data_IF_736141485734
#
_entry.id   IF_736141485734
#
_cell.length_a   1.000
_cell.length_b   1.000
_cell.length_c   1.000
_cell.angle_alpha   90.00
_cell.angle_beta   90.00
_cell.angle_gamma   90.00
#
_symmetry.space_group_name_H-M   'P 1'
#
loop_
_entity.id
_entity.type
_entity.pdbx_description
1 polymer ?
#
# COMPACT_ATOMS: atom_id res chain seq x y z
N UNK A 1 6.88 -0.66 28.91
CA UNK A 1 7.77 -1.67 27.82
C UNK A 1 5.97 -2.27 27.25
N UNK A 2 5.34 -1.89 28.13
CA UNK A 2 4.16 -2.94 27.25
C UNK A 2 3.01 -1.37 26.32
N UNK A 3 3.46 -0.08 26.39
CA UNK A 3 2.81 0.90 25.41
C UNK A 3 3.32 0.57 24.33
N UNK A 4 4.69 0.11 23.68
CA UNK A 4 5.19 0.10 22.73
C UNK A 4 4.79 -1.07 21.67
N UNK A 5 4.82 -1.77 22.44
CA UNK A 5 3.62 -3.31 21.84
C UNK A 5 2.26 -3.34 21.38
N UNK A 6 1.52 -2.64 22.03
CA UNK A 6 0.19 -2.07 21.64
C UNK A 6 0.05 -1.32 20.44
N UNK A 7 0.99 -0.56 20.43
CA UNK A 7 1.35 0.61 19.09
C UNK A 7 1.69 -0.25 18.03
N UNK A 8 2.97 -0.84 18.29
CA UNK A 8 3.07 -1.72 17.06
C UNK A 8 2.14 -2.96 16.49
N UNK A 9 1.38 -3.26 17.18
CA UNK A 9 0.25 -4.02 17.15
C UNK A 9 -1.14 -3.25 16.39
N UNK A 10 -1.50 -1.81 16.51
CA UNK A 10 -2.30 -1.27 15.87
C UNK A 10 -2.12 -1.01 14.30
N UNK A 11 -0.69 -0.63 14.37
CA UNK A 11 0.15 0.23 12.92
C UNK A 11 0.15 -1.33 12.26
N UNK A 12 0.73 -2.69 12.67
CA UNK A 12 -0.10 -3.53 11.42
C UNK A 12 -0.87 -3.93 11.19
N UNK A 13 -1.94 -3.60 12.12
CA UNK A 13 -3.45 -3.39 11.85
C UNK A 13 -3.92 -2.72 10.95
N UNK A 14 -3.17 -1.68 11.06
CA UNK A 14 -3.78 -0.10 9.92
C UNK A 14 -3.16 -0.63 8.57
N UNK A 15 -1.82 -0.86 8.90
CA UNK A 15 -1.35 -1.62 7.29
C UNK A 15 -1.89 -2.93 6.94
N UNK A 16 -2.68 -3.61 7.25
CA UNK A 16 -3.34 -4.96 7.14
C UNK A 16 -4.46 -4.48 6.39
N UNK A 17 -5.16 -3.74 6.96
CA UNK A 17 -6.46 -2.89 6.48
C UNK A 17 -6.06 -2.16 5.17
N UNK A 18 -5.33 -1.40 5.44
CA UNK A 18 -4.64 0.16 4.05
C UNK A 18 -4.44 -1.37 3.27
N UNK A 19 -3.89 -2.19 2.71
CA UNK A 19 -3.85 -3.29 1.82
C UNK A 19 -4.60 -3.93 1.64
N UNK A 20 -5.70 -4.34 2.06
CA UNK A 20 -7.12 -4.85 1.19
C UNK A 20 -8.04 -3.43 1.15
N UNK A 21 -7.94 -2.19 1.13
CA UNK A 21 -8.34 -1.07 0.20
C UNK A 21 -7.52 -0.71 -0.80
N UNK A 22 -6.66 -0.85 -0.84
CA UNK A 22 -5.71 -0.91 -1.91
C UNK A 22 -5.93 -1.81 -2.90
N UNK A 23 -5.86 -2.84 -2.64
CA UNK A 23 -5.96 -4.22 -3.59
C UNK A 23 -7.64 -4.79 -3.91
N UNK A 24 -8.07 -4.58 -2.82
CA UNK A 24 -9.50 -5.52 -2.98
C UNK A 24 -10.55 -4.73 -2.89
N UNK A 25 -10.33 -3.40 -2.77
CA UNK A 25 -11.68 -2.58 -2.99
C UNK A 25 -12.21 -2.37 -4.41
N UNK A 26 -12.84 -3.22 -5.15
CA UNK A 26 -13.19 -2.82 -6.86
C UNK A 26 -13.20 -1.61 -7.11
N UNK A 27 -13.80 -0.40 -6.46
CA UNK A 27 -14.28 0.53 -6.43
C UNK A 27 -13.24 1.87 -6.48
N UNK A 28 -11.67 1.35 -6.23
CA UNK A 28 -10.51 2.43 -5.81
C UNK A 28 -9.71 1.69 -6.97
N UNK A 29 -9.47 3.35 -7.39
CA UNK A 29 -8.53 3.19 -8.20
C UNK A 29 -6.43 3.22 -8.18
N UNK A 30 -6.87 3.29 -6.57
CA UNK A 30 -5.22 3.84 -5.69
C UNK A 30 -4.28 2.79 -6.79
N UNK A 31 -4.22 1.26 -6.91
CA UNK A 31 -3.32 0.66 -7.68
C UNK A 31 -3.02 1.27 -9.05
N UNK A 32 -3.84 1.79 -9.75
CA UNK A 32 -3.35 2.66 -11.13
C UNK A 32 -2.68 3.82 -11.02
N UNK A 33 -3.41 4.68 -9.93
CA UNK A 33 -2.64 5.90 -9.59
C UNK A 33 -1.03 5.53 -9.06
N UNK A 34 -1.01 4.68 -8.32
CA UNK A 34 -0.12 4.53 -7.70
C UNK A 34 1.25 3.91 -8.73
N UNK A 35 0.68 3.51 -10.05
CA UNK A 35 1.07 2.72 -10.91
C UNK A 35 1.43 3.64 -12.37
N UNK A 36 1.02 4.72 -12.39
CA UNK A 36 1.35 6.11 -12.94
C UNK A 36 2.17 6.92 -12.27
N UNK A 37 2.94 6.57 -10.82
CA UNK A 37 4.13 7.10 -10.14
C UNK A 37 5.34 6.29 -10.49
N UNK A 38 6.41 7.12 -11.04
CA UNK A 38 7.71 6.21 -11.47
C UNK A 38 7.90 5.27 -10.34
N UNK A 39 8.74 3.87 -10.42
CA UNK A 39 9.00 3.09 -9.90
C UNK A 39 9.74 3.74 -8.77
N UNK A 40 9.82 3.14 -7.46
CA UNK A 40 10.59 3.91 -6.47
C UNK A 40 10.17 4.70 -5.72
N UNK A 41 9.22 5.69 -6.52
CA UNK A 41 8.83 6.74 -6.09
C UNK A 41 7.93 6.63 -4.66
N UNK A 42 8.19 7.23 -3.81
CA UNK A 42 7.35 7.30 -2.68
C UNK A 42 6.31 8.42 -2.67
N UNK A 43 5.37 8.28 -2.38
CA UNK A 43 4.54 8.44 -1.89
C UNK A 43 3.55 7.93 -0.50
N UNK A 44 2.80 9.68 -0.09
CA UNK A 44 1.87 9.07 1.27
C UNK A 44 0.28 8.93 1.24
N UNK A 45 0.44 7.77 1.74
CA UNK A 45 -0.81 6.17 1.14
C UNK A 45 -2.29 7.12 1.57
N UNK A 46 -2.22 8.32 2.08
CA UNK A 46 -3.33 9.51 2.31
C UNK A 46 -3.96 10.03 0.88
N UNK A 47 -2.97 10.06 -0.23
CA UNK A 47 -3.21 10.58 -1.56
C UNK A 47 -4.39 9.99 -2.50
N UNK A 48 -4.30 8.58 -1.86
CA UNK A 48 -4.77 7.94 -2.83
C UNK A 48 -6.72 7.87 -2.10
N UNK A 49 -6.72 8.60 -1.08
CA UNK A 49 -8.22 8.25 -0.37
C UNK A 49 -8.87 9.37 -0.24
N UNK A 50 -9.94 9.11 -0.20
CA UNK A 50 -10.92 10.72 0.81
C UNK A 50 -10.22 10.65 2.01
N UNK A 51 -10.11 12.12 2.33
CA UNK A 51 -9.18 12.41 2.98
C UNK A 51 -10.31 12.40 4.70
N UNK A 52 -11.63 12.08 4.64
CA UNK A 52 -12.15 11.89 6.09
C UNK A 52 -11.89 10.45 5.94
N UNK A 53 -12.33 9.78 5.10
CA UNK A 53 -12.08 8.04 5.20
C UNK A 53 -10.94 8.04 5.61
N UNK A 54 -9.96 8.25 5.12
CA UNK A 54 -8.41 7.88 5.45
C UNK A 54 -8.21 8.51 7.26
N UNK A 55 -8.49 9.51 7.41
CA UNK A 55 -8.61 10.07 8.64
C UNK A 55 -9.18 9.03 9.82
N UNK A 56 -10.11 8.38 9.60
CA UNK A 56 -11.34 7.94 10.91
C UNK A 56 -10.75 6.71 10.33
N UNK A 57 -9.72 5.89 9.44
CA UNK A 57 -9.33 4.30 9.51
C UNK A 57 -7.38 4.14 9.72
N UNK A 58 -7.16 4.85 9.55
CA UNK A 58 -5.59 5.21 9.40
C UNK A 58 -5.08 6.59 10.17
N UNK A 59 -5.48 6.69 11.88
CA UNK A 59 -5.19 7.22 12.67
C UNK A 59 -3.40 7.73 12.74
N UNK A 60 -3.28 6.54 13.33
CA UNK A 60 -1.92 6.10 13.73
C UNK A 60 -0.91 5.98 13.12
N UNK A 61 -1.28 5.80 11.50
CA UNK A 61 0.10 5.54 10.90
C UNK A 61 0.14 6.54 10.09
N UNK A 62 1.77 6.58 9.85
CA UNK A 62 2.02 8.10 8.98
C UNK A 62 3.26 7.07 7.69
N UNK A 63 1.95 6.24 6.93
CA UNK A 63 1.99 5.52 5.53
C UNK A 63 2.54 6.04 4.72
N UNK A 64 3.61 5.48 4.02
CA UNK A 64 4.06 6.04 2.94
C UNK A 64 4.19 4.63 2.19
N UNK A 65 3.85 4.69 0.59
CA UNK A 65 3.65 3.44 -0.18
C UNK A 65 4.45 4.10 -1.62
N UNK A 66 5.09 2.71 -1.72
CA UNK A 66 5.79 2.77 -3.32
C UNK A 66 5.53 1.80 -4.36
N UNK A 67 6.08 1.61 -5.77
CA UNK A 67 5.89 0.38 -6.44
C UNK A 67 7.36 -0.29 -7.08
N UNK A 68 7.57 -1.34 -7.19
CA UNK A 68 8.81 -1.85 -7.50
C UNK A 68 8.60 -2.54 -8.69
N UNK A 69 9.67 -2.69 -9.69
CA UNK A 69 9.36 -3.52 -10.93
C UNK A 69 9.56 -5.19 -9.99
N UNK A 70 9.16 -6.30 -10.50
CA UNK A 70 9.99 -7.72 -10.21
C UNK A 70 11.57 -7.08 -9.95
N UNK A 71 11.98 -8.76 -9.25
CA UNK A 71 13.50 -8.40 -8.71
C UNK A 71 14.35 -8.49 -10.19
N UNK A 72 14.00 -9.34 -11.56
CA UNK A 72 14.63 -9.67 -12.49
C UNK A 72 14.81 -7.89 -13.58
N UNK A 73 13.83 -6.83 -12.71
CA UNK A 73 13.68 -5.69 -13.37
C UNK A 73 12.51 -5.56 -14.40
N UNK A 74 11.72 -6.79 -14.69
CA UNK A 74 10.78 -6.59 -15.24
C UNK A 74 9.19 -5.96 -14.77
N UNK A 75 8.72 -5.47 -15.56
CA UNK A 75 7.11 -4.78 -14.77
C UNK A 75 5.85 -5.96 -15.54
N UNK A 76 6.47 -6.41 -16.45
CA UNK A 76 5.24 -7.42 -16.91
C UNK A 76 4.64 -8.41 -16.54
N UNK A 77 5.15 -9.18 -15.53
CA UNK A 77 5.00 -10.32 -14.79
C UNK A 77 4.15 -9.96 -12.86
N UNK A 78 5.55 -9.54 -12.67
CA UNK A 78 5.05 -8.87 -11.36
C UNK A 78 5.11 -7.54 -11.18
N UNK A 79 4.62 -6.87 -10.10
CA UNK A 79 4.85 -5.43 -9.37
C UNK A 79 4.70 -5.81 -7.71
N UNK A 80 5.90 -5.28 -7.32
CA UNK A 80 6.04 -5.08 -5.94
C UNK A 80 5.68 -3.97 -5.19
N UNK A 81 4.85 -3.72 -4.33
CA UNK A 81 4.18 -2.96 -3.38
C UNK A 81 4.97 -2.82 -2.32
N UNK A 82 5.13 -1.80 -1.91
CA UNK A 82 5.72 -1.56 -0.64
C UNK A 82 5.13 -0.88 -0.05
N UNK A 83 4.59 -1.08 1.45
CA UNK A 83 3.98 0.21 2.68
C UNK A 83 4.97 0.27 3.64
N UNK A 84 5.47 1.18 4.33
CA UNK A 84 5.78 1.56 5.07
C UNK A 84 5.32 2.55 6.09
N UNK A 85 5.15 2.34 7.15
CA UNK A 85 4.84 3.09 8.58
C UNK A 85 5.76 4.00 8.82
N UNK A 86 6.18 5.15 8.80
CA UNK A 86 7.58 5.78 9.51
C UNK A 86 7.58 6.05 11.24
N UNK A 87 6.18 6.04 11.38
CA UNK A 87 5.79 6.03 12.86
C UNK A 87 6.50 4.81 13.64
N UNK A 88 5.98 3.93 13.30
CA UNK A 88 6.22 2.41 13.90
C UNK A 88 7.36 1.74 13.19
N UNK A 89 8.25 2.12 11.98
CA UNK A 89 8.61 1.71 11.79
C UNK A 89 8.38 0.04 10.88
N UNK A 90 7.11 0.13 10.70
CA UNK A 90 6.68 -1.67 10.36
C UNK A 90 6.90 -1.60 8.86
N UNK A 91 7.15 -2.13 8.09
CA UNK A 91 6.47 -1.95 6.75
C UNK A 91 5.75 -3.57 6.25
N UNK A 92 5.15 -3.31 5.48
CA UNK A 92 4.05 -4.63 4.15
C UNK A 92 4.56 -4.40 3.02
N UNK A 93 5.37 -5.96 2.56
CA UNK A 93 5.16 -6.48 1.40
C UNK A 93 4.67 -7.27 0.24
N UNK A 94 3.65 -6.39 -0.76
CA UNK A 94 3.36 -7.89 -1.74
C UNK A 94 3.82 -7.49 -2.99
N UNK A 95 3.88 -8.61 -3.71
CA UNK A 95 3.75 -8.63 -5.03
C UNK A 95 2.71 -9.35 -5.61
N UNK A 96 2.54 -8.63 -6.66
CA UNK A 96 1.35 -8.78 -7.54
C UNK A 96 1.03 -9.52 -8.69
N UNK A 97 0.74 -10.16 -9.17
CA UNK A 97 1.08 -10.86 -10.46
C UNK A 97 0.03 -10.26 -11.59
N UNK A 98 0.73 -9.52 -12.15
CA UNK A 98 -0.22 -8.39 -13.23
C UNK A 98 -1.06 -9.33 -14.56
N UNK A 99 -1.19 -10.16 -14.66
CA UNK A 99 -1.46 -11.13 -15.77
C UNK A 99 -2.81 -11.39 -15.14
N UNK A 100 -2.54 -11.40 -13.77
CA UNK A 100 -4.55 -11.64 -13.11
C UNK A 100 -5.19 -10.21 -12.65
N UNK A 101 -4.53 -9.45 -12.14
CA UNK A 101 -4.71 -7.96 -12.20
C UNK A 101 -5.32 -7.30 -13.86
N UNK A 102 -4.33 -7.56 -15.01
CA UNK A 102 -5.12 -6.96 -16.08
C UNK A 102 -6.52 -7.81 -16.80
N UNK A 103 -6.28 -8.98 -16.13
CA UNK A 103 -7.89 -9.46 -16.57
C UNK A 103 -8.84 -9.33 -16.04
N UNK A 104 -8.58 -8.65 -14.72
CA UNK A 104 -9.97 -7.71 -13.87
C UNK A 104 -10.49 -6.90 -14.02
N UNK A 105 -9.33 -5.75 -14.17
CA UNK A 105 -9.30 -3.94 -14.38
C UNK A 105 -8.45 -4.19 -15.16
N UNK A 106 -8.75 -2.98 -16.51
CA UNK A 106 -8.31 -2.98 -17.39
C UNK A 106 -7.21 -1.42 -16.77
N UNK A 107 -5.75 -1.97 -16.25
CA UNK A 107 -4.32 -0.66 -16.02
C UNK A 107 -3.73 -0.77 -17.17
#
# INVERSE_FOLDING_TARGET
MEASQDKEHKSAIELDLLLDDFVLDKNSNCLKELFELPSGKWAEAKHFFDQDYYASNYRNSNISVCWLPDVDGSTDKYRIIVFFDINDLVSQVISLNMATLSSNNSF
#
